data_IF_573975469849
#
_entry.id   IF_573975469849
#
_cell.length_a   1.000
_cell.length_b   1.000
_cell.length_c   1.000
_cell.angle_alpha   90.00
_cell.angle_beta   90.00
_cell.angle_gamma   90.00
#
_symmetry.space_group_name_H-M   'P 1'
#
loop_
_entity.id
_entity.type
_entity.pdbx_description
1 polymer ?
#
# COMPACT_ATOMS: atom_id res chain seq x y z
N UNK A 1 -17.75 -4.90 8.32
CA UNK A 1 -16.50 -5.64 8.02
C UNK A 1 -15.48 -4.63 9.28
N UNK A 2 -14.46 -5.38 9.87
CA UNK A 2 -13.69 -4.58 10.79
C UNK A 2 -12.60 -4.48 9.95
N UNK A 3 -12.21 -3.91 9.79
CA UNK A 3 -10.79 -3.78 8.70
C UNK A 3 -9.29 -3.31 10.11
N UNK A 4 -8.56 -4.13 10.21
CA UNK A 4 -7.37 -4.14 10.87
C UNK A 4 -6.93 -2.31 10.13
N UNK A 5 -5.58 -2.20 11.08
CA UNK A 5 -4.84 -0.96 10.79
C UNK A 5 -3.46 -1.87 11.11
N UNK A 6 -2.76 -1.04 10.49
CA UNK A 6 -1.04 -0.33 11.04
C UNK A 6 -1.12 0.40 12.15
N UNK A 7 -0.12 -0.41 12.88
CA UNK A 7 0.36 0.69 13.89
C UNK A 7 1.26 1.39 13.82
N UNK A 8 1.92 1.36 12.97
CA UNK A 8 2.73 2.16 12.72
C UNK A 8 3.26 2.41 11.15
N UNK A 9 3.80 3.15 10.81
CA UNK A 9 3.89 3.80 9.37
C UNK A 9 5.05 2.69 9.25
N UNK A 10 5.98 2.41 10.06
CA UNK A 10 7.21 1.79 9.80
C UNK A 10 6.53 0.36 9.39
N UNK A 11 5.84 -0.35 10.04
CA UNK A 11 5.18 -1.40 9.87
C UNK A 11 4.70 -1.60 8.39
N UNK A 12 3.83 -0.12 7.52
CA UNK A 12 3.49 -0.58 6.20
C UNK A 12 4.98 -0.79 5.46
N UNK A 13 6.08 -0.24 5.73
CA UNK A 13 7.20 -0.46 5.20
C UNK A 13 7.73 -1.69 5.12
N UNK A 14 7.62 -1.84 6.30
CA UNK A 14 8.27 -3.60 6.56
C UNK A 14 7.55 -4.28 5.83
N UNK A 15 6.16 -4.45 6.10
CA UNK A 15 5.62 -5.51 5.62
C UNK A 15 5.84 -5.20 4.20
N UNK A 16 5.82 -4.20 3.05
CA UNK A 16 5.95 -4.08 1.82
C UNK A 16 7.75 -4.70 1.85
N UNK A 17 8.76 -4.35 1.92
CA UNK A 17 10.46 -5.60 2.03
C UNK A 17 9.93 -6.56 2.13
N UNK A 18 8.98 -6.82 3.01
CA UNK A 18 9.21 -7.80 3.65
C UNK A 18 8.32 -9.17 2.46
N UNK A 19 7.60 -8.66 1.42
CA UNK A 19 6.97 -9.10 -0.01
C UNK A 19 5.51 -9.88 0.77
N UNK A 20 4.73 -9.21 1.60
CA UNK A 20 3.46 -9.19 1.77
C UNK A 20 2.77 -8.91 0.70
N UNK A 21 1.38 -9.58 0.78
CA UNK A 21 -0.06 -9.26 -0.14
C UNK A 21 -0.86 -8.27 0.79
N UNK A 22 -0.92 -7.01 0.40
CA UNK A 22 -1.24 -6.03 1.21
C UNK A 22 -2.70 -5.87 0.36
N UNK A 23 -3.96 -6.16 0.76
CA UNK A 23 -5.09 -5.50 0.27
C UNK A 23 -5.48 -4.68 1.45
N UNK A 24 -5.90 -3.64 0.73
CA UNK A 24 -6.59 -2.24 1.77
C UNK A 24 -7.78 -1.50 1.25
N UNK A 25 -8.22 -0.99 1.70
CA UNK A 25 -9.03 0.46 1.36
C UNK A 25 -8.82 1.66 2.08
N UNK A 26 -8.50 2.55 1.11
CA UNK A 26 -8.68 4.06 1.28
C UNK A 26 -9.73 4.55 0.52
N UNK A 27 -10.29 5.42 1.35
CA UNK A 27 -11.66 6.22 0.81
C UNK A 27 -12.30 5.75 0.00
N UNK A 28 -12.49 4.36 0.21
CA UNK A 28 -13.65 3.19 -0.29
C UNK A 28 -12.93 2.76 -2.06
N UNK A 29 -11.63 3.19 -2.17
CA UNK A 29 -11.35 2.49 -3.34
C UNK A 29 -10.48 1.09 -2.87
N UNK A 30 -10.37 -0.04 -3.47
CA UNK A 30 -9.61 -0.75 -3.11
C UNK A 30 -8.38 -1.24 -4.15
N UNK A 31 -7.04 -1.11 -2.85
CA UNK A 31 -6.12 -0.89 -3.65
C UNK A 31 -5.51 -2.31 -3.35
N UNK A 32 -3.96 -2.51 -3.75
CA UNK A 32 -3.25 -3.96 -3.53
C UNK A 32 -1.84 -3.50 -3.24
N UNK A 33 -1.18 -4.21 -2.67
CA UNK A 33 0.52 -3.74 -2.58
C UNK A 33 0.89 -5.05 -2.51
N UNK A 34 1.88 -5.45 -3.63
CA UNK A 34 2.30 -6.56 -4.16
C UNK A 34 3.94 -6.63 -3.87
N UNK A 35 4.76 -8.18 -4.08
CA UNK A 35 5.88 -8.42 -4.72
C UNK A 35 5.36 -8.57 -6.25
N UNK A 36 6.39 -7.82 -7.21
CA UNK A 36 6.68 -8.14 -8.37
C UNK A 36 7.75 -9.02 -8.47
N UNK A 37 8.49 -8.96 -9.95
CA UNK A 37 9.46 -10.12 -10.26
C UNK A 37 11.28 -8.85 -9.37
N UNK A 38 11.59 -8.08 -9.60
CA UNK A 38 12.71 -7.73 -8.74
C UNK A 38 12.20 -6.59 -7.98
N UNK A 39 11.14 -5.74 -8.05
CA UNK A 39 10.20 -4.50 -7.30
C UNK A 39 8.99 -5.05 -6.63
N UNK A 40 8.60 -3.62 -6.51
CA UNK A 40 7.18 -4.04 -5.46
C UNK A 40 6.22 -2.92 -5.92
N UNK A 41 4.54 -3.33 -6.36
CA UNK A 41 3.61 -2.44 -6.99
C UNK A 41 2.74 -2.37 -6.08
N UNK A 42 2.07 -1.13 -6.34
CA UNK A 42 1.03 -1.06 -5.57
C UNK A 42 -0.06 -0.63 -6.94
N UNK A 43 -1.45 -1.35 -6.68
CA UNK A 43 -2.27 -0.84 -7.94
C UNK A 43 -4.01 -0.75 -7.13
N UNK A 44 -4.74 0.10 -8.28
CA UNK A 44 -5.92 0.09 -7.71
C UNK A 44 -6.63 -1.24 -8.50
N UNK A 45 -7.55 -1.74 -7.36
CA UNK A 45 -8.23 -3.12 -7.45
C UNK A 45 -9.57 -2.72 -8.06
N UNK A 46 -10.05 -3.63 -9.29
CA UNK A 46 -9.68 -4.78 -9.88
C UNK A 46 -8.73 -4.10 -11.31
N UNK A 47 -8.88 -2.93 -11.53
CA UNK A 47 -8.71 -2.66 -12.89
C UNK A 47 -7.58 -1.36 -13.10
N UNK A 48 -7.26 -1.06 -11.94
CA UNK A 48 -5.96 0.07 -11.67
C UNK A 48 -4.60 -0.66 -12.47
N UNK A 49 -3.67 0.27 -13.24
CA UNK A 49 -2.74 -0.05 -13.73
C UNK A 49 -1.10 -0.20 -12.50
N UNK A 50 -0.49 -0.73 -12.25
CA UNK A 50 0.55 -1.29 -11.10
C UNK A 50 1.65 -0.65 -12.03
N UNK A 51 1.86 0.70 -10.74
CA UNK A 51 3.06 1.36 -10.25
C UNK A 51 4.00 0.76 -9.35
N UNK A 52 5.30 1.01 -10.09
CA UNK A 52 6.32 -0.33 -9.28
C UNK A 52 7.24 0.96 -8.69
N UNK A 53 8.06 0.36 -7.34
CA UNK A 53 9.01 0.70 -7.05
C UNK A 53 9.93 0.13 -6.14
N UNK A 54 11.54 0.10 -6.08
CA UNK A 54 12.16 -0.58 -5.77
C UNK A 54 12.22 -0.79 -3.96
N UNK A 55 11.63 -0.44 -3.22
CA UNK A 55 11.09 -0.66 -1.68
C UNK A 55 9.88 -0.10 -1.49
N UNK A 56 9.49 -0.54 0.21
CA UNK A 56 8.55 0.11 0.53
C UNK A 56 8.88 1.82 0.84
N UNK A 57 10.26 2.02 1.30
CA UNK A 57 10.24 3.07 1.77
C UNK A 57 10.24 4.70 0.49
N UNK A 58 10.84 3.80 -0.42
CA UNK A 58 10.57 4.54 -1.70
C UNK A 58 8.80 4.76 -2.07
N UNK A 59 7.98 3.70 -2.28
CA UNK A 59 6.77 3.79 -2.29
C UNK A 59 5.99 4.98 -1.14
N UNK A 60 6.46 4.73 0.40
CA UNK A 60 5.61 5.17 0.66
C UNK A 60 5.85 6.92 0.42
N UNK A 61 7.01 7.27 0.37
CA UNK A 61 7.67 8.22 0.24
C UNK A 61 6.87 9.38 -1.13
N UNK A 62 7.05 8.99 -2.02
CA UNK A 62 6.82 8.84 -3.91
C UNK A 62 5.20 8.34 -4.38
N UNK A 63 4.60 7.63 -3.76
CA UNK A 63 3.30 7.59 -4.49
C UNK A 63 1.82 8.23 -3.76
N UNK A 64 1.30 8.61 -4.45
CA UNK A 64 0.68 9.46 -4.24
C UNK A 64 -1.57 8.91 -4.89
N UNK A 65 -2.05 9.08 -3.78
CA UNK A 65 -3.52 8.71 -3.92
C UNK A 65 -4.08 9.84 -4.21
N UNK A 66 -4.38 10.42 -4.46
CA UNK A 66 -5.67 12.14 -4.85
C UNK A 66 -4.49 13.01 -4.26
N UNK A 67 -3.29 13.11 -4.80
CA UNK A 67 -2.33 13.66 -5.13
C UNK A 67 -1.76 13.84 -3.18
N UNK A 68 -2.04 12.86 -2.36
CA UNK A 68 -1.21 13.67 -1.01
C UNK A 68 -0.75 11.94 -1.11
N UNK A 69 0.29 11.90 0.02
CA UNK A 69 1.36 10.78 -0.36
C UNK A 69 1.40 9.93 0.84
N UNK A 70 1.34 8.73 0.44
CA UNK A 70 0.87 7.32 1.34
C UNK A 70 1.45 7.72 2.54
N UNK A 71 2.54 7.99 2.73
CA UNK A 71 3.16 8.61 4.23
C UNK A 71 2.48 9.10 4.80
N UNK A 72 1.42 10.06 4.15
CA UNK A 72 0.77 11.09 5.29
C UNK A 72 -0.89 10.61 5.28
N UNK A 73 -1.25 9.56 4.95
CA UNK A 73 -2.47 9.21 4.82
C UNK A 73 -2.63 7.87 4.61
N UNK A 74 -1.27 7.30 6.08
CA UNK A 74 -1.52 5.59 5.85
C UNK A 74 -2.36 5.01 7.06
N UNK A 75 -2.23 6.32 7.69
CA UNK A 75 -3.42 6.17 8.85
C UNK A 75 -4.74 5.40 8.41
N UNK A 76 -5.30 6.41 7.32
CA UNK A 76 -6.87 5.98 7.13
C UNK A 76 -7.14 4.66 6.35
N UNK A 77 -5.72 3.96 5.69
CA UNK A 77 -5.57 2.68 5.47
C UNK A 77 -6.84 1.81 6.24
N UNK A 78 -7.65 0.92 5.56
CA UNK A 78 -8.52 0.26 6.57
C UNK A 78 -7.77 -1.50 5.67
N UNK A 79 -7.60 -2.38 6.58
CA UNK A 79 -6.40 -3.21 6.27
C UNK A 79 -7.55 -4.40 5.87
N UNK A 80 -7.47 -5.22 5.05
CA UNK A 80 -8.38 -5.80 3.84
C UNK A 80 -8.09 -7.83 4.54
N UNK A 81 -7.09 -7.61 3.75
CA UNK A 81 -6.08 -8.56 4.21
C UNK A 81 -4.91 -8.43 3.76
N UNK A 82 -3.83 -9.13 5.12
CA UNK A 82 -1.91 -8.87 4.86
C UNK A 82 -1.75 -10.40 4.91
#
# INVERSE_FOLDING_TARGET
MDLGKFNSLQELIDSIDMGLDIEFYLYRTRYNISPGDDEYFICECPNGDAVYYRNGLEMVNTHKIDGQLLKDIWKDIGLYSM
#
